data_IF_277170505496
#
_entry.id   IF_277170505496
#
_cell.length_a   1.000
_cell.length_b   1.000
_cell.length_c   1.000
_cell.angle_alpha   90.00
_cell.angle_beta   90.00
_cell.angle_gamma   90.00
#
_symmetry.space_group_name_H-M   'P 1'
#
loop_
_entity.id
_entity.type
_entity.pdbx_description
1 polymer ?
#
# COMPACT_ATOMS: atom_id res chain seq x y z
N UNK A 1 -15.54 20.62 -5.67
CA UNK A 1 -15.34 19.20 -4.73
C UNK A 1 -17.10 19.46 -3.62
N UNK A 2 -17.26 20.61 -3.21
CA UNK A 2 -18.51 20.45 -1.90
C UNK A 2 -19.99 20.19 -2.73
N UNK A 3 -20.09 20.29 -3.85
CA UNK A 3 -21.35 19.71 -4.53
C UNK A 3 -21.37 18.35 -5.52
N UNK A 4 -20.02 17.69 -5.70
CA UNK A 4 -20.38 16.54 -6.46
C UNK A 4 -20.37 15.11 -5.13
N UNK A 5 -21.28 14.68 -6.30
CA UNK A 5 -21.88 13.44 -5.26
C UNK A 5 -20.91 12.53 -4.70
N UNK A 6 -19.87 11.91 -5.69
CA UNK A 6 -18.59 11.01 -5.63
C UNK A 6 -17.58 11.35 -4.43
N UNK A 7 -17.85 12.96 -4.36
CA UNK A 7 -16.49 13.47 -2.89
C UNK A 7 -16.33 12.50 -1.52
N UNK A 8 -15.26 11.88 -1.39
CA UNK A 8 -14.81 11.47 -0.21
C UNK A 8 -16.17 10.26 -0.03
N UNK A 9 -16.95 9.54 -1.14
CA UNK A 9 -17.34 8.38 -1.75
C UNK A 9 -16.73 7.22 -2.55
N UNK A 10 -15.46 7.31 -2.44
CA UNK A 10 -14.61 6.15 -3.59
C UNK A 10 -14.95 4.93 -2.98
N UNK A 11 -14.99 3.92 -4.17
CA UNK A 11 -14.87 2.74 -3.17
C UNK A 11 -13.42 2.56 -3.70
N UNK A 12 -12.54 2.05 -2.65
CA UNK A 12 -11.20 1.93 -2.36
C UNK A 12 -10.85 0.41 -3.06
N UNK A 13 -11.76 -0.56 -2.98
CA UNK A 13 -11.99 -1.76 -3.58
C UNK A 13 -12.72 -2.57 -3.93
N UNK A 14 -12.83 -1.87 -5.36
CA UNK A 14 -13.98 -2.65 -6.93
C UNK A 14 -13.31 -3.90 -6.24
N UNK A 15 -15.33 -4.15 -6.80
CA UNK A 15 -14.62 -5.92 -6.93
C UNK A 15 -15.37 -6.25 -8.47
N UNK A 16 -13.80 -6.75 -9.23
CA UNK A 16 -14.11 -7.06 -10.85
C UNK A 16 -14.78 -8.56 -11.13
N UNK A 17 -14.90 -9.05 -9.89
CA UNK A 17 -15.68 -10.56 -10.01
C UNK A 17 -17.29 -10.80 -10.09
N UNK A 18 -17.45 -9.31 -9.96
CA UNK A 18 -19.14 -9.15 -9.80
C UNK A 18 -19.65 -7.79 -10.24
N UNK A 19 -18.49 -6.84 -10.73
CA UNK A 19 -18.45 -5.76 -11.52
C UNK A 19 -19.22 -5.63 -12.93
N UNK A 20 -20.59 -5.39 -13.50
CA UNK A 20 -21.12 -5.45 -14.69
C UNK A 20 -20.09 -4.26 -15.39
N UNK A 21 -19.10 -4.44 -16.24
CA UNK A 21 -18.52 -3.55 -17.24
C UNK A 21 -19.72 -2.39 -17.89
N UNK A 22 -19.78 -1.07 -17.66
CA UNK A 22 -20.63 -0.20 -18.85
C UNK A 22 -19.88 1.15 -18.91
N UNK A 23 -20.70 1.38 -19.80
CA UNK A 23 -19.91 3.29 -19.94
C UNK A 23 -21.70 3.80 -19.93
N UNK A 24 -22.01 4.35 -18.51
CA UNK A 24 -22.94 5.06 -17.89
C UNK A 24 -22.50 6.35 -18.12
N UNK A 25 -23.51 7.57 -17.89
CA UNK A 25 -23.52 8.75 -17.44
C UNK A 25 -23.02 8.67 -15.92
N UNK A 26 -22.99 7.64 -14.82
CA UNK A 26 -22.89 7.92 -13.13
C UNK A 26 -21.23 7.38 -13.09
N UNK A 27 -20.42 6.38 -14.64
CA UNK A 27 -19.25 5.66 -13.87
C UNK A 27 -18.11 6.96 -14.24
N UNK A 28 -17.99 7.45 -13.26
CA UNK A 28 -16.73 8.84 -12.76
C UNK A 28 -15.40 7.92 -12.61
N UNK A 29 -15.52 6.76 -12.33
CA UNK A 29 -14.14 6.16 -12.48
C UNK A 29 -13.53 5.30 -13.19
N UNK A 30 -12.71 4.75 -13.01
CA UNK A 30 -12.20 3.51 -14.04
C UNK A 30 -12.90 1.99 -13.47
N UNK A 31 -13.04 1.09 -14.59
CA UNK A 31 -13.05 -0.36 -14.26
C UNK A 31 -12.25 -0.95 -13.11
N UNK A 32 -12.91 -1.72 -12.46
CA UNK A 32 -11.98 -2.42 -11.24
C UNK A 32 -10.79 -2.74 -11.18
N UNK A 33 -10.40 -3.01 -12.56
CA UNK A 33 -9.38 -4.50 -12.87
C UNK A 33 -7.96 -3.52 -13.94
N UNK A 34 -8.65 -1.88 -14.22
CA UNK A 34 -8.36 -1.68 -15.07
C UNK A 34 -6.80 -0.64 -14.86
N UNK A 35 -5.77 -1.86 -14.77
CA UNK A 35 -4.53 -1.21 -14.59
C UNK A 35 -3.80 -0.19 -16.06
N UNK A 36 -2.84 0.63 -15.41
CA UNK A 36 -2.26 1.40 -16.12
C UNK A 36 -1.68 2.76 -15.79
N UNK A 37 -1.14 3.27 -16.69
CA UNK A 37 -0.77 4.98 -16.11
C UNK A 37 -2.15 5.87 -15.26
N UNK A 38 -2.81 6.17 -16.15
CA UNK A 38 -4.35 6.42 -15.14
C UNK A 38 -4.16 6.31 -13.78
N UNK A 39 -3.91 4.86 -13.42
CA UNK A 39 -3.82 4.40 -11.91
C UNK A 39 -2.51 5.22 -10.98
N UNK A 40 -1.92 6.25 -12.17
CA UNK A 40 -0.39 6.57 -10.91
C UNK A 40 -0.92 7.90 -10.41
N UNK A 41 -2.14 8.33 -9.92
CA UNK A 41 -2.41 9.52 -9.65
C UNK A 41 -1.53 9.27 -7.63
N UNK A 42 -1.20 10.32 -7.18
CA UNK A 42 -1.12 10.37 -5.61
C UNK A 42 -2.81 10.80 -5.23
N UNK A 43 -2.88 10.50 -4.02
CA UNK A 43 -3.62 10.42 -2.56
C UNK A 43 -3.96 12.13 -2.23
N UNK A 44 -4.47 12.81 -1.94
CA UNK A 44 -4.85 14.27 -2.04
C UNK A 44 -5.60 13.81 -0.72
N UNK A 45 -4.92 14.09 0.35
CA UNK A 45 -5.48 14.34 2.07
C UNK A 45 -5.53 15.96 2.14
N UNK A 46 -6.52 16.42 2.88
CA UNK A 46 -7.17 17.60 2.98
C UNK A 46 -5.46 17.89 4.20
N UNK A 47 -4.81 17.88 4.78
CA UNK A 47 -3.90 18.45 5.37
C UNK A 47 -3.76 17.87 6.74
N UNK A 48 -5.33 16.97 7.46
CA UNK A 48 -5.13 16.72 8.52
C UNK A 48 -4.36 15.77 9.52
N UNK A 49 -3.23 15.34 8.67
CA UNK A 49 -2.30 14.36 9.44
C UNK A 49 -1.15 14.57 9.64
N UNK A 50 -0.72 15.45 9.53
CA UNK A 50 0.52 16.39 9.83
C UNK A 50 0.44 16.29 11.60
N UNK A 51 0.10 16.31 12.63
CA UNK A 51 0.29 15.58 13.93
C UNK A 51 -0.53 14.62 14.42
N UNK A 52 -0.49 13.59 13.52
CA UNK A 52 -1.15 12.28 13.73
C UNK A 52 0.22 11.11 13.94
N UNK A 53 0.18 10.23 14.64
CA UNK A 53 0.94 9.28 15.06
C UNK A 53 0.48 7.44 14.69
N UNK A 54 1.57 6.90 13.51
CA UNK A 54 1.32 5.60 13.13
C UNK A 54 1.85 5.01 13.81
N UNK A 55 1.10 4.10 14.26
CA UNK A 55 2.07 2.57 14.69
C UNK A 55 2.18 1.87 13.95
N UNK A 56 2.80 0.71 13.55
CA UNK A 56 2.97 -0.54 12.60
C UNK A 56 3.49 -1.67 13.15
N UNK A 57 2.72 -2.52 13.63
CA UNK A 57 3.24 -4.09 14.23
C UNK A 57 3.70 -5.11 13.19
N UNK A 58 5.02 -4.91 13.01
CA UNK A 58 5.98 -5.34 12.63
C UNK A 58 6.07 -4.59 11.00
N UNK A 59 7.58 -5.46 10.95
CA UNK A 59 8.60 -4.73 10.02
C UNK A 59 8.66 -5.62 8.71
N UNK A 60 7.93 -6.10 8.42
CA UNK A 60 7.46 -7.15 7.08
C UNK A 60 7.08 -6.47 5.84
N UNK A 61 7.01 -6.92 5.03
CA UNK A 61 6.78 -6.41 3.96
C UNK A 61 5.44 -4.78 3.76
N UNK A 62 4.04 -5.60 4.18
CA UNK A 62 3.24 -4.95 4.35
C UNK A 62 3.33 -3.99 5.30
N UNK A 63 3.88 -4.24 6.71
CA UNK A 63 4.27 -2.92 7.30
C UNK A 63 4.88 -2.17 6.76
N UNK A 64 5.95 -2.06 5.82
CA UNK A 64 6.64 -1.40 5.25
C UNK A 64 6.10 -0.88 3.89
N UNK A 65 5.51 -1.67 3.52
CA UNK A 65 4.42 -0.97 2.56
C UNK A 65 3.18 -0.11 3.01
N UNK A 66 2.58 -0.22 3.83
CA UNK A 66 1.80 1.00 4.53
C UNK A 66 2.26 1.88 5.17
N UNK A 67 3.59 2.30 5.65
CA UNK A 67 4.33 3.48 5.95
C UNK A 67 4.61 3.67 4.92
N UNK A 68 4.83 3.57 3.43
CA UNK A 68 5.32 3.98 2.34
C UNK A 68 3.91 4.53 1.70
N UNK A 69 2.73 3.95 1.50
CA UNK A 69 1.65 5.05 1.26
C UNK A 69 0.68 5.48 1.84
N UNK A 70 1.52 5.89 3.71
CA UNK A 70 1.44 6.40 4.28
C UNK A 70 2.04 7.78 4.08
N UNK A 71 3.11 8.13 3.68
CA UNK A 71 4.24 8.97 3.62
C UNK A 71 3.68 9.66 2.16
N UNK A 72 3.00 8.48 1.11
CA UNK A 72 3.12 9.20 -0.46
C UNK A 72 2.16 9.41 -0.35
N UNK A 73 0.70 8.94 0.21
CA UNK A 73 -0.49 9.23 -0.28
C UNK A 73 -1.73 9.79 0.81
N UNK A 74 -0.94 9.67 1.87
CA UNK A 74 -1.20 10.40 3.04
C UNK A 74 -0.67 11.61 3.53
N UNK A 75 0.50 11.73 2.87
CA UNK A 75 1.27 12.96 3.02
C UNK A 75 1.33 13.08 4.70
N UNK A 76 1.93 11.66 5.44
CA UNK A 76 1.93 11.39 7.22
C UNK A 76 3.63 11.86 7.16
N UNK A 77 4.26 12.61 8.04
CA UNK A 77 5.47 12.78 8.42
C UNK A 77 6.33 11.35 8.94
N UNK A 78 7.17 11.07 7.67
CA UNK A 78 7.58 9.68 8.12
C UNK A 78 8.12 9.85 9.84
N UNK A 79 8.58 10.86 10.30
CA UNK A 79 8.89 11.02 11.32
C UNK A 79 7.89 11.05 12.99
N UNK A 80 6.47 10.55 12.22
CA UNK A 80 5.26 10.29 13.03
C UNK A 80 4.90 8.21 12.81
N UNK A 81 5.94 7.81 11.58
CA UNK A 81 5.69 6.63 11.79
C UNK A 81 6.86 5.83 13.05
N UNK A 82 6.20 4.80 13.53
CA UNK A 82 7.03 3.82 14.67
C UNK A 82 6.59 2.67 14.01
N UNK A 83 7.39 1.75 13.84
CA UNK A 83 7.46 0.35 13.89
C UNK A 83 7.31 -0.52 14.87
N UNK A 84 6.82 -1.40 15.30
CA UNK A 84 6.70 -2.44 16.15
C UNK A 84 7.00 -3.68 16.05
N UNK A 85 8.68 -4.08 16.48
CA UNK A 85 9.11 -5.59 15.73
C UNK A 85 9.20 -6.39 16.92
N UNK A 86 8.84 -7.67 16.20
CA UNK A 86 9.16 -9.17 17.17
C UNK A 86 10.26 -9.31 17.60
N UNK A 87 10.99 -9.61 16.38
CA UNK A 87 12.19 -9.96 16.08
C UNK A 87 13.75 -9.20 16.06
N UNK A 88 14.76 -9.33 16.32
CA UNK A 88 16.14 -8.35 16.39
C UNK A 88 16.45 -7.74 15.15
N UNK A 89 15.61 -8.27 14.32
CA UNK A 89 15.91 -7.86 13.00
C UNK A 89 14.60 -7.72 11.97
N UNK A 90 14.64 -6.72 11.10
CA UNK A 90 13.33 -6.55 10.27
C UNK A 90 13.11 -7.30 9.03
N UNK A 91 12.28 -7.14 8.33
CA UNK A 91 11.95 -7.69 7.32
C UNK A 91 10.78 -9.21 7.21
N UNK A 92 10.97 -9.46 8.58
CA UNK A 92 9.78 -10.53 8.92
C UNK A 92 10.32 -11.78 7.83
N UNK A 93 9.17 -12.62 7.14
CA UNK A 93 9.85 -13.74 6.29
C UNK A 93 10.38 -13.29 5.01
N UNK A 94 10.71 -12.22 4.31
CA UNK A 94 11.92 -11.50 3.63
C UNK A 94 13.17 -11.89 4.14
N UNK A 95 13.49 -13.13 4.86
CA UNK A 95 14.98 -13.21 5.46
C UNK A 95 16.01 -13.06 4.48
N UNK A 96 17.24 -13.01 4.80
CA UNK A 96 18.45 -13.29 4.62
C UNK A 96 19.41 -13.11 5.56
N UNK A 97 20.11 -14.59 5.91
CA UNK A 97 21.03 -13.96 6.79
C UNK A 97 22.38 -15.13 6.85
N UNK A 98 23.47 -14.85 8.25
CA UNK A 98 24.55 -16.01 7.68
C UNK A 98 25.47 -14.66 6.88
N UNK A 99 26.36 -15.61 6.91
CA UNK A 99 27.82 -14.76 5.96
C UNK A 99 28.79 -16.13 5.45
N UNK A 100 29.52 -15.68 4.68
CA UNK A 100 30.52 -16.49 3.82
C UNK A 100 31.43 -17.18 4.96
N UNK A 101 31.45 -17.09 6.07
CA UNK A 101 32.70 -17.90 7.37
C UNK A 101 31.55 -19.29 8.16
N UNK A 102 30.32 -18.50 7.92
CA UNK A 102 29.24 -19.47 9.13
C UNK A 102 28.31 -19.95 7.96
N UNK A 103 28.29 -19.87 6.75
CA UNK A 103 26.61 -20.02 5.99
C UNK A 103 25.95 -19.30 6.18
N UNK A 104 25.69 -19.12 4.79
CA UNK A 104 24.24 -18.28 4.81
C UNK A 104 22.79 -19.64 4.82
N UNK A 105 21.62 -18.35 5.44
CA UNK A 105 20.34 -19.12 5.52
C UNK A 105 19.61 -18.19 4.89
N UNK A 106 18.59 -18.88 4.23
CA UNK A 106 17.06 -17.90 3.62
C UNK A 106 15.73 -19.12 4.35
N UNK A 107 15.15 -18.53 4.65
CA UNK A 107 14.02 -19.50 5.62
C UNK A 107 12.73 -19.83 4.18
N UNK A 108 12.84 -19.16 2.74
CA UNK A 108 12.47 -19.71 1.51
C UNK A 108 12.79 -18.55 0.35
N UNK A 109 12.26 -19.40 -0.74
CA UNK A 109 12.60 -18.11 -2.33
C UNK A 109 10.90 -17.79 -2.02
N UNK A 110 11.06 -16.45 -3.01
CA UNK A 110 10.18 -15.59 -3.60
C UNK A 110 10.10 -15.66 -5.36
N UNK A 111 8.94 -16.47 -5.45
CA UNK A 111 8.99 -16.66 -7.24
C UNK A 111 8.39 -15.75 -7.77
N UNK A 112 8.40 -14.85 -8.42
CA UNK A 112 7.58 -13.36 -9.23
C UNK A 112 7.28 -13.80 -10.66
N UNK A 113 5.86 -13.32 -10.92
CA UNK A 113 5.28 -12.79 -12.42
C UNK A 113 5.74 -11.65 -12.58
N UNK A 114 5.24 -10.96 -13.95
CA UNK A 114 5.65 -9.23 -14.09
C UNK A 114 3.84 -8.59 -13.63
N UNK A 115 2.76 -9.48 -13.54
CA UNK A 115 1.82 -8.72 -12.87
C UNK A 115 1.31 -8.21 -11.44
N UNK A 116 2.22 -7.98 -10.97
CA UNK A 116 2.16 -7.28 -9.67
C UNK A 116 1.73 -6.03 -9.10
N UNK A 117 0.08 -5.98 -9.07
CA UNK A 117 -0.54 -4.71 -8.81
C UNK A 117 -1.03 -4.92 -7.30
#
# INVERSE_FOLDING_TARGET
>A
MNTTENHRKVNHQPDASQTRLQNVPTNTMPFPDQIGNYQRNIGLPDGKFKDSKVYIVGSGIAGLSSAYYFIRDGQIPAGNITFLEQLLIEGGSLDGSGNAETGYIIRGGREMDFTYE
#
